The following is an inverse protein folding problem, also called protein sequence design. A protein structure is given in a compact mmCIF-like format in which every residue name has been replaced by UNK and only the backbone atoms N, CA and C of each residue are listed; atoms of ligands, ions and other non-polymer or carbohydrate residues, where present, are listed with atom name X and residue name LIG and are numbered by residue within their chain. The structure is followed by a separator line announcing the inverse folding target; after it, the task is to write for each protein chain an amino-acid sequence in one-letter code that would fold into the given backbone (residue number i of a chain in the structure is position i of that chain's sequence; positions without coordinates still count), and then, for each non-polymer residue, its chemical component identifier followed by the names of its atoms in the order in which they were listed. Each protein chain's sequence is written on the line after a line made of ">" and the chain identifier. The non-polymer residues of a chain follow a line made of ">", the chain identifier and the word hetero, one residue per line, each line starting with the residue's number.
data_IF_242222242208
#
_entry.id   IF_242222242208
#
_cell.length_a   1.000
_cell.length_b   1.000
_cell.length_c   1.000
_cell.angle_alpha   90.00
_cell.angle_beta   90.00
_cell.angle_gamma   90.00
#
_symmetry.space_group_name_H-M   'P 1'
#
loop_
_entity.id
_entity.type
_entity.pdbx_description
1 polymer ?
#
# COMPACT_ATOMS: atom_id res chain seq x y z
N UNK A 1 41.44 24.31 12.82
CA UNK A 1 40.38 24.47 12.47
C UNK A 1 39.68 23.70 12.07
N UNK A 2 38.36 24.22 13.27
CA UNK A 2 37.08 23.33 12.66
C UNK A 2 36.53 23.24 11.79
N UNK A 3 36.50 23.08 10.46
CA UNK A 3 35.64 22.35 9.24
C UNK A 3 33.96 22.69 9.70
N UNK A 4 33.15 23.26 9.72
CA UNK A 4 31.77 23.24 9.51
C UNK A 4 31.30 21.93 8.65
N UNK A 5 31.68 20.54 9.50
CA UNK A 5 31.31 19.61 8.74
C UNK A 5 29.61 19.28 8.71
N UNK A 6 28.88 20.21 7.81
CA UNK A 6 27.71 20.35 7.43
C UNK A 6 27.24 19.20 6.20
N UNK A 7 26.44 18.69 6.16
CA UNK A 7 25.95 17.84 5.32
C UNK A 7 24.94 19.20 4.16
N UNK A 8 26.09 18.91 3.05
CA UNK A 8 25.62 19.53 1.87
C UNK A 8 25.34 18.99 0.69
N UNK A 9 23.84 18.70 1.01
CA UNK A 9 23.26 17.95 -0.15
C UNK A 9 24.25 18.83 -1.39
N UNK A 10 24.87 18.02 -2.38
CA UNK A 10 25.17 18.56 -3.59
C UNK A 10 24.10 18.09 -4.80
N UNK A 11 23.24 18.84 -5.27
CA UNK A 11 22.72 18.84 -6.59
C UNK A 11 23.62 18.71 -7.83
N UNK A 12 23.24 17.35 -8.24
CA UNK A 12 24.14 17.43 -9.65
C UNK A 12 22.46 17.34 -10.74
N UNK A 13 23.00 17.57 -11.80
CA UNK A 13 22.24 17.28 -12.75
C UNK A 13 20.72 16.56 -12.74
N UNK A 14 20.15 16.36 -13.33
CA UNK A 14 18.52 15.59 -13.02
C UNK A 14 19.03 14.46 -14.67
N UNK A 15 19.37 13.47 -14.62
CA UNK A 15 19.93 12.82 -15.68
C UNK A 15 18.53 11.60 -15.28
N UNK A 16 18.04 10.98 -15.91
CA UNK A 16 16.78 10.64 -16.27
C UNK A 16 15.35 10.70 -16.14
N UNK A 17 14.48 11.20 -17.25
CA UNK A 17 12.99 10.26 -16.85
C UNK A 17 12.80 8.72 -16.50
N UNK A 18 12.07 8.28 -15.61
CA UNK A 18 11.57 6.75 -15.55
C UNK A 18 11.54 5.80 -16.88
N UNK A 19 12.46 5.22 -17.00
CA UNK A 19 12.50 4.15 -17.92
C UNK A 19 11.33 4.13 -18.66
N UNK A 20 10.99 3.62 -20.17
CA UNK A 20 9.95 3.76 -20.76
C UNK A 20 8.89 2.49 -20.42
N UNK A 21 7.96 2.20 -20.76
CA UNK A 21 6.85 0.95 -20.38
C UNK A 21 7.64 -0.42 -20.49
N UNK A 22 8.39 -0.51 -21.45
CA UNK A 22 8.91 -1.60 -21.95
C UNK A 22 10.24 -2.14 -22.52
N UNK A 23 11.18 -1.11 -21.40
CA UNK A 23 12.28 -1.20 -21.16
C UNK A 23 12.53 -1.26 -19.56
N UNK A 24 11.78 -0.97 -18.79
CA UNK A 24 11.95 -1.32 -17.31
C UNK A 24 12.42 -2.54 -16.94
N UNK A 25 13.59 -2.54 -16.18
CA UNK A 25 14.22 -3.71 -15.24
C UNK A 25 14.39 -3.18 -13.92
N UNK A 26 13.92 -3.91 -12.73
CA UNK A 26 14.40 -3.52 -11.65
C UNK A 26 16.04 -4.33 -11.21
N UNK A 27 17.08 -3.57 -11.54
CA UNK A 27 18.41 -3.51 -11.52
C UNK A 27 19.02 -3.09 -10.86
N UNK A 28 18.41 -1.64 -10.12
CA UNK A 28 19.19 -1.21 -9.03
C UNK A 28 20.06 0.64 -9.60
N UNK A 29 19.31 0.66 -11.20
CA UNK A 29 19.73 1.86 -11.76
C UNK A 29 18.69 2.85 -11.67
N UNK A 30 17.39 2.69 -10.99
CA UNK A 30 16.70 3.40 -10.57
C UNK A 30 15.80 2.82 -9.38
N UNK A 31 14.83 3.79 -8.52
CA UNK A 31 14.75 3.62 -7.09
C UNK A 31 12.82 3.22 -7.95
N UNK A 32 11.75 3.15 -8.85
CA UNK A 32 10.87 2.72 -8.93
C UNK A 32 10.20 1.64 -8.83
N UNK A 33 10.34 1.46 -7.28
CA UNK A 33 9.96 0.24 -6.61
C UNK A 33 8.25 0.05 -6.23
N UNK A 34 7.80 0.92 -6.53
CA UNK A 34 6.22 0.87 -6.60
C UNK A 34 5.64 0.47 -8.26
N UNK A 35 6.52 0.26 -9.09
CA UNK A 35 6.20 -0.03 -10.41
C UNK A 35 6.85 -1.48 -10.46
N UNK A 36 8.06 -1.62 -9.86
CA UNK A 36 8.62 -3.12 -9.67
C UNK A 36 7.09 -4.34 -8.70
N UNK A 37 7.07 -3.57 -7.48
CA UNK A 37 5.85 -4.06 -6.98
C UNK A 37 4.35 -4.19 -7.61
N UNK A 38 3.79 -3.59 -8.54
CA UNK A 38 2.73 -3.68 -9.26
C UNK A 38 2.94 -5.07 -10.48
N UNK A 39 4.38 -4.90 -11.46
CA UNK A 39 4.55 -6.21 -12.52
C UNK A 39 4.68 -7.34 -11.38
N UNK A 40 4.96 -6.93 -10.45
CA UNK A 40 5.23 -8.89 -9.20
C UNK A 40 3.29 -8.93 -9.27
N UNK A 41 2.99 -7.78 -9.09
CA UNK A 41 1.33 -8.41 -8.51
C UNK A 41 0.35 -8.87 -9.70
N UNK A 42 1.10 -8.33 -10.91
CA UNK A 42 0.45 -8.82 -12.03
C UNK A 42 0.51 -9.96 -12.24
N UNK A 43 1.88 -10.55 -12.27
CA UNK A 43 2.67 -11.79 -12.30
C UNK A 43 1.94 -12.73 -11.07
N UNK A 44 0.94 -12.48 -10.57
CA UNK A 44 0.64 -12.99 -9.06
C UNK A 44 1.27 -13.67 -8.19
N UNK A 45 2.26 -12.79 -7.98
CA UNK A 45 2.92 -12.74 -6.34
C UNK A 45 2.31 -12.12 -5.50
N UNK A 46 2.20 -12.66 -4.09
CA UNK A 46 1.47 -12.21 -2.97
C UNK A 46 2.36 -11.90 -2.03
N UNK A 47 2.10 -11.30 -1.25
CA UNK A 47 2.37 -10.79 -0.27
C UNK A 47 1.34 -10.43 1.32
N UNK A 48 1.63 -10.69 2.50
CA UNK A 48 0.75 -10.51 2.98
C UNK A 48 0.25 -8.67 3.67
N UNK A 49 -0.76 -8.31 3.65
CA UNK A 49 -0.65 -7.10 3.99
C UNK A 49 -0.06 -6.32 4.93
N UNK A 50 0.63 -5.03 5.02
CA UNK A 50 1.31 -4.38 6.17
C UNK A 50 0.32 -3.97 7.46
N UNK A 51 0.77 -4.57 8.31
CA UNK A 51 0.29 -4.21 9.45
C UNK A 51 0.98 -2.65 10.05
N UNK A 52 0.21 -1.74 9.63
CA UNK A 52 0.96 0.01 9.98
C UNK A 52 0.37 0.43 10.84
N UNK A 53 1.13 0.88 11.46
CA UNK A 53 0.75 1.63 12.91
C UNK A 53 0.05 2.73 12.45
N UNK A 54 -0.08 3.57 11.55
CA UNK A 54 -1.30 4.11 11.10
C UNK A 54 -0.66 3.94 9.67
N UNK A 55 -2.23 4.59 8.92
CA UNK A 55 -2.31 5.01 7.48
C UNK A 55 -1.55 6.46 6.96
N UNK A 56 -0.74 6.92 6.74
CA UNK A 56 -0.45 8.48 6.56
C UNK A 56 -1.87 8.86 5.85
N UNK A 57 -1.93 10.22 6.19
CA UNK A 57 -2.79 11.26 5.85
C UNK A 57 -2.94 11.75 4.13
N UNK A 58 -1.52 12.02 3.92
CA UNK A 58 -1.39 11.54 2.20
C UNK A 58 -1.37 10.59 1.28
N UNK A 59 -1.35 9.67 1.59
CA UNK A 59 -1.88 8.08 1.04
C UNK A 59 -3.72 8.03 1.20
N UNK A 60 -4.48 8.35 2.28
CA UNK A 60 -5.52 8.26 2.82
C UNK A 60 -6.32 9.55 1.56
N UNK A 61 -5.39 10.52 1.53
CA UNK A 61 -5.88 11.77 0.75
C UNK A 61 -5.91 11.52 -0.91
N UNK A 62 -5.13 10.89 -0.96
CA UNK A 62 -4.75 10.08 -2.22
C UNK A 62 -6.02 8.97 -2.92
N UNK A 63 -5.91 8.20 -2.13
CA UNK A 63 -6.55 6.93 -2.35
C UNK A 63 -8.06 7.28 -2.44
N UNK A 64 -8.41 8.29 -1.56
CA UNK A 64 -10.04 8.61 -1.54
C UNK A 64 -10.72 9.38 -2.53
N UNK A 65 -9.64 10.05 -3.51
CA UNK A 65 -9.82 10.41 -5.00
C UNK A 65 -10.34 9.57 -6.11
N UNK A 66 -10.51 8.24 -5.47
CA UNK A 66 -10.77 6.67 -6.34
C UNK A 66 -11.17 6.07 -5.65
N UNK A 67 -12.22 6.24 -4.36
CA UNK A 67 -13.01 5.44 -3.80
C UNK A 67 -12.13 4.28 -2.97
N UNK A 68 -10.70 4.31 -3.07
CA UNK A 68 -10.31 2.94 -2.74
C UNK A 68 -9.84 3.06 -0.89
N UNK A 69 -10.23 2.50 -0.49
CA UNK A 69 -9.35 2.35 1.13
C UNK A 69 -8.23 1.42 1.42
N UNK A 70 -7.22 1.56 1.87
CA UNK A 70 -6.12 0.87 1.98
C UNK A 70 -5.72 -0.40 2.66
N UNK A 71 -6.98 -0.61 3.32
CA UNK A 71 -7.11 -1.58 3.98
C UNK A 71 -7.34 -2.99 2.64
N UNK A 72 -7.84 -2.51 1.76
CA UNK A 72 -8.65 -3.35 0.86
C UNK A 72 -7.71 -3.82 -0.43
N UNK A 73 -6.52 -3.40 -0.13
CA UNK A 73 -5.28 -3.42 -1.18
C UNK A 73 -4.80 -4.39 -0.98
N UNK A 74 -4.26 -5.39 -2.14
CA UNK A 74 -3.12 -6.48 -1.73
C UNK A 74 -1.80 -5.93 -0.87
N UNK A 75 -1.55 -6.83 -0.62
CA UNK A 75 -0.07 -6.17 0.13
C UNK A 75 0.83 -5.81 -0.86
N UNK A 76 0.59 -6.15 -1.73
CA UNK A 76 2.08 -5.49 -2.68
C UNK A 76 1.67 -4.51 -2.85
N UNK A 77 0.69 -4.07 -3.75
CA UNK A 77 0.15 -2.50 -4.41
C UNK A 77 0.16 -1.73 -2.95
N UNK A 78 -0.21 -2.31 -1.53
CA UNK A 78 -0.46 -1.58 0.09
C UNK A 78 1.32 -0.84 -0.08
N UNK A 79 2.41 -1.80 -0.66
CA UNK A 79 3.94 -1.19 -0.23
C UNK A 79 3.75 -0.35 -1.54
N UNK A 80 3.22 -0.72 -2.42
CA UNK A 80 3.46 0.27 -4.18
C UNK A 80 3.08 1.66 -3.63
N UNK A 81 2.18 1.75 -3.54
CA UNK A 81 1.08 3.39 -3.37
C UNK A 81 1.85 3.86 -1.88
N UNK A 82 2.44 3.06 -1.01
CA UNK A 82 3.24 4.13 0.21
C UNK A 82 4.50 3.98 -0.56
N UNK A 83 5.44 3.29 -0.89
CA UNK A 83 6.47 4.37 -2.03
C UNK A 83 6.48 5.42 -2.16
N UNK A 84 5.09 5.15 -3.31
CA UNK A 84 5.34 6.13 -4.38
C UNK A 84 4.68 7.87 -3.58
N UNK A 85 3.95 7.25 -2.99
CA UNK A 85 3.64 8.36 -2.26
C UNK A 85 4.54 8.71 -0.96
N UNK A 86 6.01 8.04 -0.95
CA UNK A 86 6.79 9.11 -0.38
C UNK A 86 6.95 8.12 1.08
N UNK A 87 6.80 6.84 1.31
CA UNK A 87 6.88 6.10 2.57
C UNK A 87 7.56 5.26 2.17
N UNK A 88 8.82 4.82 3.29
CA UNK A 88 9.15 3.50 3.69
C UNK A 88 8.51 2.93 5.60
N UNK A 89 9.44 2.12 5.74
CA UNK A 89 8.77 1.50 6.56
C UNK A 89 9.67 0.60 7.87
N UNK A 90 9.68 1.62 8.54
CA UNK A 90 10.87 1.45 9.81
C UNK A 90 10.28 0.28 10.78
N UNK A 91 11.19 -0.49 11.81
CA UNK A 91 10.75 -1.18 12.42
C UNK A 91 9.34 -1.06 13.12
N UNK A 92 8.85 -2.25 13.81
CA UNK A 92 7.75 -2.09 14.29
C UNK A 92 6.33 -1.31 13.25
N UNK A 93 6.49 -1.17 11.89
CA UNK A 93 5.84 -1.32 11.20
C UNK A 93 5.52 0.25 11.35
N UNK A 94 6.21 1.09 11.28
CA UNK A 94 6.06 2.37 11.54
C UNK A 94 6.24 3.08 9.89
N UNK A 95 5.71 3.75 9.60
CA UNK A 95 5.55 4.56 7.85
C UNK A 95 6.74 5.58 8.59
N UNK A 96 7.44 5.99 7.78
CA UNK A 96 8.39 6.90 7.60
C UNK A 96 8.07 7.59 6.43
N UNK A 97 8.03 9.78 6.61
CA UNK A 97 7.71 10.10 5.53
C UNK A 97 8.96 10.12 4.70
N UNK A 98 9.31 10.56 3.29
CA UNK A 98 10.75 10.47 2.51
C UNK A 98 10.22 11.79 1.98
N UNK A 99 11.28 12.17 1.34
CA UNK A 99 11.69 13.89 0.63
C UNK A 99 12.41 13.96 -0.23
N UNK A 100 12.27 13.55 -1.30
CA UNK A 100 13.32 13.35 -2.27
C UNK A 100 13.82 14.85 -2.75
N UNK A 101 15.28 15.05 -2.79
CA UNK A 101 15.74 16.14 -3.37
C UNK A 101 16.08 16.84 -4.44
N UNK A 102 16.34 17.84 -5.02
CA UNK A 102 16.76 18.53 -6.15
C UNK A 102 16.41 17.81 -7.55
N UNK A 103 14.75 18.16 -7.52
CA UNK A 103 13.81 17.66 -8.21
C UNK A 103 14.22 16.39 -9.04
N UNK A 104 14.36 15.25 -7.39
CA UNK A 104 14.27 13.79 -8.31
C UNK A 104 12.81 13.86 -7.46
N UNK A 105 12.18 12.39 -7.74
CA UNK A 105 10.96 11.37 -7.32
C UNK A 105 11.40 10.25 -6.66
N UNK A 106 10.52 9.61 -6.07
CA UNK A 106 10.54 8.24 -5.36
C UNK A 106 11.10 7.41 -6.43
N UNK A 107 10.77 7.44 -7.59
CA UNK A 107 11.33 6.37 -8.83
C UNK A 107 12.44 6.72 -9.04
N UNK A 108 13.59 7.98 -8.76
CA UNK A 108 14.88 8.28 -9.04
C UNK A 108 15.50 8.64 -7.75
N UNK A 109 15.51 8.15 -6.92
CA UNK A 109 16.67 8.79 -5.94
C UNK A 109 17.13 7.37 -5.29
N UNK A 110 18.22 6.54 -6.28
CA UNK A 110 19.06 6.00 -5.89
C UNK A 110 20.54 6.75 -6.55
N UNK A 111 21.10 6.83 -5.67
CA UNK A 111 22.25 7.18 -5.83
C UNK A 111 23.26 5.88 -6.72
N UNK A 112 23.84 7.27 -7.74
CA UNK A 112 24.61 6.78 -8.87
C UNK A 112 25.98 6.41 -8.13
N UNK A 113 26.29 5.19 -8.74
CA UNK A 113 27.86 4.53 -9.00
C UNK A 113 28.98 5.97 -8.76
N UNK A 114 29.16 6.69 -9.56
CA UNK A 114 29.95 7.91 -9.57
C UNK A 114 29.87 8.86 -8.61
N UNK A 115 28.31 8.93 -8.48
CA UNK A 115 28.32 10.18 -7.31
C UNK A 115 29.20 9.56 -5.84
N UNK A 116 28.38 8.16 -5.52
CA UNK A 116 29.35 7.65 -4.60
C UNK A 116 30.85 7.42 -4.56
N UNK A 117 31.74 7.06 -5.74
CA UNK A 117 32.90 7.16 -6.20
C UNK A 117 33.39 8.66 -5.94
N UNK A 118 32.65 10.01 -6.81
CA UNK A 118 32.66 11.13 -6.32
C UNK A 118 33.08 11.99 -4.96
N UNK A 119 32.63 11.10 -3.78
CA UNK A 119 32.64 11.66 -2.51
C UNK A 119 33.70 10.54 -1.80
N UNK A 120 34.79 9.75 -2.66
CA UNK A 120 35.87 9.01 -1.69
C UNK A 120 35.38 7.85 -0.97
N UNK A 121 34.57 7.28 -1.72
CA UNK A 121 33.66 5.91 -1.00
C UNK A 121 34.65 4.78 -1.74
N UNK A 122 34.72 3.69 -0.93
CA UNK A 122 35.00 2.41 -1.62
C UNK A 122 33.95 1.62 -1.67
N UNK A 123 34.28 0.70 -3.26
CA UNK A 123 32.94 -0.55 -3.27
C UNK A 123 33.13 -1.49 -3.24
N UNK A 124 32.98 -2.86 -2.91
CA UNK A 124 32.80 -4.02 -3.34
C UNK A 124 32.04 -4.16 -4.96
N UNK A 125 33.08 -4.90 -5.56
CA UNK A 125 32.44 -5.58 -7.10
C UNK A 125 31.91 -6.88 -6.70
N UNK A 126 30.70 -7.23 -7.05
CA UNK A 126 30.22 -8.44 -7.00
C UNK A 126 29.31 -9.01 -7.79
N UNK A 127 29.74 -9.74 -8.57
CA UNK A 127 28.61 -10.81 -9.69
C UNK A 127 27.85 -11.28 -8.90
N UNK A 128 26.97 -10.79 -10.13
CA UNK A 128 25.58 -11.82 -10.44
C UNK A 128 24.94 -12.52 -10.95
N UNK A 129 23.40 -13.34 -11.35
CA UNK A 129 23.83 -14.49 -11.86
C UNK A 129 23.61 -14.50 -13.46
N UNK A 130 23.07 -13.03 -13.75
CA UNK A 130 23.30 -12.23 -14.79
C UNK A 130 24.38 -11.78 -15.79
N UNK A 131 25.49 -12.27 -14.84
CA UNK A 131 26.62 -11.42 -15.69
C UNK A 131 27.23 -9.92 -15.70
N UNK A 132 25.55 -9.10 -14.82
CA UNK A 132 26.27 -7.62 -14.46
C UNK A 132 27.25 -7.64 -13.25
N UNK A 133 28.02 -6.86 -13.40
CA UNK A 133 28.05 -6.19 -12.01
C UNK A 133 27.58 -5.60 -10.71
N UNK A 134 27.64 -5.79 -9.70
CA UNK A 134 26.62 -5.16 -8.60
C UNK A 134 27.76 -4.58 -7.74
N UNK A 135 27.17 -3.65 -6.94
CA UNK A 135 28.55 -3.31 -6.40
C UNK A 135 27.43 -2.75 -4.69
N UNK A 136 28.42 -3.21 -3.65
CA UNK A 136 27.90 -2.92 -2.37
C UNK A 136 29.00 -1.49 -1.75
N UNK A 137 28.65 -0.50 -0.86
CA UNK A 137 29.77 0.22 -0.37
C UNK A 137 30.77 -1.12 0.68
N UNK A 138 31.50 -0.37 0.63
CA UNK A 138 32.97 -0.95 1.06
C UNK A 138 33.29 0.05 2.54
N UNK A 139 33.83 1.38 2.41
CA UNK A 139 33.87 2.09 3.40
C UNK A 139 33.74 3.65 2.82
N UNK A 140 33.09 4.44 3.71
CA UNK A 140 32.44 5.64 3.60
C UNK A 140 32.11 6.07 5.08
N UNK A 141 32.26 7.79 5.34
CA UNK A 141 31.65 8.34 6.57
C UNK A 141 30.35 8.42 6.00
N UNK A 142 29.45 8.99 7.45
CA UNK A 142 28.35 9.00 7.49
C UNK A 142 27.98 10.33 6.64
N UNK A 143 29.04 11.36 6.73
CA UNK A 143 29.19 12.35 5.89
C UNK A 143 29.27 12.27 4.14
N UNK A 144 30.24 11.30 3.83
CA UNK A 144 29.80 10.70 2.49
C UNK A 144 29.01 10.81 2.09
N UNK A 145 28.16 9.91 2.84
CA UNK A 145 26.68 9.38 2.24
C UNK A 145 25.58 9.99 2.89
N UNK A 146 25.52 10.76 3.19
CA UNK A 146 24.87 11.81 3.74
C UNK A 146 24.81 12.74 2.93
N UNK A 147 26.12 13.75 2.00
CA UNK A 147 26.02 14.16 1.09
C UNK A 147 25.76 13.68 -0.82
N UNK A 148 25.88 12.77 -0.97
CA UNK A 148 25.35 11.85 -2.30
C UNK A 148 24.40 11.17 -2.31
N UNK A 149 23.72 11.46 -0.87
CA UNK A 149 21.60 11.10 -0.86
C UNK A 149 21.35 11.86 -1.43
N UNK A 150 19.63 11.64 -2.00
CA UNK A 150 18.81 12.17 -3.25
C UNK A 150 17.73 12.09 -1.98
N UNK A 151 17.55 11.99 -0.99
CA UNK A 151 16.41 11.88 -0.25
C UNK A 151 16.74 12.26 1.12
N UNK A 152 15.76 13.30 1.61
CA UNK A 152 16.06 13.32 3.29
C UNK A 152 14.85 12.06 3.69
N UNK A 153 14.66 11.97 4.63
CA UNK A 153 13.69 11.01 5.57
C UNK A 153 13.28 11.50 6.72
N UNK A 154 12.13 11.70 7.86
CA UNK A 154 11.73 11.73 9.10
C UNK A 154 11.97 10.82 9.47
N UNK A 155 12.51 11.62 11.04
CA UNK A 155 12.95 11.10 12.03
C UNK A 155 12.36 9.56 12.69
N UNK A 156 13.09 8.19 13.31
CA UNK A 156 12.33 7.91 13.73
C UNK A 156 13.54 6.91 14.74
N UNK A 157 12.73 5.80 15.43
CA UNK A 157 13.29 5.23 16.96
C UNK A 157 13.53 3.73 16.13
N UNK A 158 15.11 3.61 15.95
CA UNK A 158 15.53 2.05 15.06
C UNK A 158 16.39 1.85 16.55
N UNK A 159 15.72 1.02 17.78
CA UNK A 159 16.30 0.15 18.64
C UNK A 159 17.46 -1.24 18.69
N UNK A 160 17.32 -1.61 16.93
CA UNK A 160 18.58 -2.12 16.29
C UNK A 160 19.79 -1.67 15.44
N UNK A 161 19.77 -0.28 15.64
CA UNK A 161 20.23 0.24 14.57
C UNK A 161 22.02 0.41 15.00
N UNK A 162 22.57 -0.01 16.17
CA UNK A 162 23.52 0.10 16.19
C UNK A 162 24.52 -1.09 16.38
N UNK A 163 23.42 -2.02 16.24
CA UNK A 163 23.63 -3.73 15.21
C UNK A 163 23.34 -4.12 14.45
N UNK A 164 23.27 -2.77 13.18
CA UNK A 164 22.68 -3.09 12.13
C UNK A 164 23.76 -3.00 11.13
N UNK A 165 24.20 -4.54 10.71
CA UNK A 165 25.54 -4.46 9.48
C UNK A 165 25.02 -4.97 8.43
N UNK A 166 23.97 -4.33 7.51
CA UNK A 166 23.67 -4.00 6.55
C UNK A 166 24.27 -3.08 5.79
N UNK A 167 24.10 -2.69 4.46
CA UNK A 167 25.20 -1.79 3.60
C UNK A 167 24.42 -0.88 3.48
N UNK A 168 25.17 0.68 3.68
CA UNK A 168 24.53 1.81 3.59
C UNK A 168 24.10 2.34 1.95
N UNK A 169 24.49 2.11 0.71
CA UNK A 169 24.22 1.83 -0.29
C UNK A 169 24.78 0.49 -1.22
N UNK A 170 23.66 0.33 -2.11
CA UNK A 170 23.94 -0.94 -2.98
C UNK A 170 22.86 -0.88 -4.32
N UNK A 171 24.09 -0.82 -5.40
CA UNK A 171 23.49 -0.95 -6.84
C UNK A 171 23.34 -2.40 -7.04
N UNK A 172 22.05 -3.07 -7.61
CA UNK A 172 21.86 -4.57 -8.32
C UNK A 172 20.64 -4.58 -7.84
N UNK A 173 20.36 -5.50 -8.97
CA UNK A 173 18.56 -6.10 -8.52
C UNK A 173 18.20 -7.51 -9.24
N UNK A 174 17.24 -8.47 -8.29
CA UNK A 174 17.07 -9.27 -9.15
C UNK A 174 15.71 -8.90 -9.58
N UNK A 175 15.60 -8.80 -10.96
CA UNK A 175 14.44 -8.45 -11.84
C UNK A 175 13.34 -8.92 -11.61
N UNK A 176 13.06 -10.25 -11.12
CA UNK A 176 12.24 -10.76 -10.70
C UNK A 176 11.81 -10.58 -9.38
N UNK A 177 12.39 -9.89 -8.27
CA UNK A 177 12.33 -9.78 -6.84
C UNK A 177 11.09 -8.82 -6.40
N UNK A 178 10.51 -9.72 -5.59
CA UNK A 178 9.28 -8.63 -4.36
C UNK A 178 10.36 -8.14 -3.72
N UNK A 179 10.49 -6.48 -3.84
CA UNK A 179 10.90 -5.55 -3.31
C UNK A 179 10.39 -5.52 -2.17
N UNK A 180 11.18 -5.31 -1.35
CA UNK A 180 10.66 -4.35 0.62
C UNK A 180 10.85 -2.84 0.29
N UNK A 181 10.21 -2.19 1.78
CA UNK A 181 10.41 -0.77 1.29
C UNK A 181 11.01 -0.35 2.97
N UNK A 182 12.19 -1.05 3.30
CA UNK A 182 12.21 -1.21 4.42
C UNK A 182 13.27 -0.47 5.35
N UNK A 183 12.74 0.67 6.20
CA UNK A 183 13.99 1.73 6.18
C UNK A 183 14.91 1.41 8.02
N UNK A 184 15.96 1.33 7.92
CA UNK A 184 16.73 1.22 9.17
C UNK A 184 17.62 2.11 9.30
N UNK A 185 17.79 2.74 10.58
CA UNK A 185 18.65 3.43 11.00
C UNK A 185 20.27 2.72 11.02
N UNK A 186 21.65 3.47 10.50
CA UNK A 186 23.10 2.84 10.54
C UNK A 186 23.31 3.78 11.44
N UNK A 187 23.84 3.73 12.34
CA UNK A 187 24.23 4.62 14.05
C UNK A 187 25.54 3.71 14.15
N UNK A 188 26.92 4.30 14.31
CA UNK A 188 27.75 3.99 14.63
C UNK A 188 28.78 4.69 15.08
N UNK A 189 29.94 5.12 16.21
CA UNK A 189 30.74 5.72 16.16
C UNK A 189 32.41 4.93 16.19
N UNK A 190 32.55 6.61 15.32
CA UNK A 190 34.08 6.36 14.44
C UNK A 190 34.95 7.19 15.58
N UNK A 191 36.47 7.21 15.84
CA UNK A 191 37.71 8.39 16.38
C UNK A 191 37.91 8.54 15.65
N UNK A 192 37.92 9.73 14.81
CA UNK A 192 38.19 10.67 13.79
C UNK A 192 39.33 11.35 14.34
N UNK A 193 40.23 11.86 13.83
CA UNK A 193 41.02 12.98 14.79
C UNK A 193 41.31 14.32 14.20
N UNK A 194 40.54 14.32 12.98
CA UNK A 194 40.23 15.55 11.80
C UNK A 194 39.12 16.32 12.48
N UNK A 195 37.90 15.41 13.21
CA UNK A 195 36.58 15.33 13.47
C UNK A 195 36.72 15.73 15.09
N UNK A 196 38.00 15.97 15.88
CA UNK A 196 38.29 16.06 17.33
C UNK A 196 38.03 14.91 18.06
N UNK A 197 37.91 13.60 17.49
CA UNK A 197 38.10 12.94 18.34
C UNK A 197 36.20 11.65 17.71
N UNK A 198 36.36 11.03 18.93
CA UNK A 198 34.69 10.37 18.55
C UNK A 198 33.79 11.13 18.37
N UNK A 199 33.02 10.82 16.82
CA UNK A 199 32.14 11.04 15.90
C UNK A 199 31.31 9.99 15.88
N UNK A 200 29.66 10.33 16.11
CA UNK A 200 28.74 8.94 15.56
C UNK A 200 27.72 9.67 14.53
N UNK A 201 27.77 8.94 14.07
CA UNK A 201 27.35 9.04 12.38
C UNK A 201 25.66 8.50 12.48
N UNK A 202 24.54 8.70 11.75
CA UNK A 202 23.30 7.96 11.42
C UNK A 202 23.37 8.51 9.91
N UNK A 203 22.59 7.10 9.26
CA UNK A 203 22.46 7.22 8.25
C UNK A 203 21.19 6.17 7.77
N UNK A 204 20.45 6.80 7.31
CA UNK A 204 18.61 6.22 7.15
C UNK A 204 18.92 5.39 5.73
N UNK A 205 18.45 4.34 5.86
CA UNK A 205 19.04 3.51 4.22
C UNK A 205 17.16 2.74 4.21
N UNK A 206 16.89 2.41 3.02
CA UNK A 206 15.88 1.31 2.47
C UNK A 206 16.40 0.80 1.89
N UNK A 207 15.83 -0.47 2.73
CA UNK A 207 16.15 -1.54 2.12
C UNK A 207 15.17 -2.32 1.37
N UNK A 208 15.60 -2.97 -0.17
CA UNK A 208 14.51 -3.82 -0.62
C UNK A 208 14.66 -5.22 -0.44
N UNK A 209 15.09 -5.83 0.81
CA UNK A 209 14.81 -7.13 1.40
C UNK A 209 14.78 -7.20 2.42
N UNK A 210 14.43 -8.18 3.37
CA UNK A 210 13.98 -8.43 4.62
C UNK A 210 15.67 -8.00 5.44
N UNK A 211 15.46 -7.96 6.29
CA UNK A 211 16.99 -6.95 6.92
C UNK A 211 17.92 -8.50 7.80
N UNK A 212 16.92 -9.81 8.09
CA UNK A 212 17.47 -10.71 8.16
C UNK A 212 18.16 -11.62 7.05
N UNK A 213 17.97 -11.30 5.77
CA UNK A 213 18.26 -11.73 4.81
C UNK A 213 19.28 -10.72 4.05
N UNK A 214 19.41 -9.54 4.46
CA UNK A 214 21.21 -8.71 4.27
C UNK A 214 21.97 -8.88 4.34
N UNK A 215 22.82 -9.35 3.21
CA UNK A 215 24.24 -9.71 3.21
C UNK A 215 25.25 -8.65 4.62
N UNK A 216 25.79 -9.04 5.12
CA UNK A 216 26.79 -8.16 6.05
C UNK A 216 27.04 -6.90 4.97
N UNK A 217 27.22 -6.26 5.49
CA UNK A 217 28.52 -4.69 5.24
C UNK A 217 29.59 -5.02 4.97
N UNK A 218 30.41 -4.62 3.40
CA UNK A 218 31.23 -5.28 2.83
C UNK A 218 31.41 -6.37 1.93
N UNK A 219 30.09 -7.33 2.06
CA UNK A 219 29.89 -8.90 1.27
C UNK A 219 29.24 -9.00 0.28
N UNK A 220 29.88 -9.60 -0.29
CA UNK A 220 28.36 -10.04 -1.57
C UNK A 220 27.36 -10.89 -1.20
N UNK A 221 26.52 -11.13 -1.85
CA UNK A 221 25.16 -12.00 -1.37
C UNK A 221 26.01 -12.84 -1.84
N UNK A 222 26.01 -14.54 -1.13
CA UNK A 222 26.49 -16.02 -1.27
C UNK A 222 25.51 -16.66 -2.27
N UNK A 223 26.20 -17.73 -2.88
CA UNK A 223 25.14 -18.67 -3.32
C UNK A 223 24.51 -18.23 -4.48
N UNK A 224 25.25 -17.20 -5.64
CA UNK A 224 24.53 -16.73 -6.77
C UNK A 224 23.45 -15.93 -6.47
N UNK A 225 23.10 -15.32 -5.35
CA UNK A 225 22.36 -14.55 -4.81
C UNK A 225 22.40 -13.03 -5.84
N UNK A 226 20.94 -12.28 -6.27
CA UNK A 226 21.28 -11.01 -6.75
C UNK A 226 21.78 -10.07 -5.19
N UNK A 227 22.94 -9.23 -6.04
CA UNK A 227 22.64 -7.80 -4.99
C UNK A 227 21.07 -7.31 -4.89
N UNK A 228 20.99 -6.30 -3.81
CA UNK A 228 20.19 -5.58 -3.47
C UNK A 228 20.33 -4.09 -4.07
N UNK A 229 18.86 -3.15 -4.04
CA UNK A 229 19.01 -1.88 -4.20
C UNK A 229 19.15 -1.08 -2.63
N UNK A 230 19.90 -0.45 -2.35
CA UNK A 230 19.87 0.25 -0.87
C UNK A 230 20.33 1.85 -1.00
N UNK A 231 19.29 2.55 -0.52
CA UNK A 231 19.19 3.64 -1.16
C UNK A 231 19.16 4.51 0.39
N UNK A 232 20.43 5.54 0.52
CA UNK A 232 20.80 5.91 1.84
C UNK A 232 19.88 7.38 1.45
N UNK A 233 19.52 7.82 2.68
CA UNK A 233 18.84 8.94 2.73
C UNK A 233 19.19 9.87 4.35
N UNK A 234 18.81 11.30 4.47
CA UNK A 234 19.54 12.24 5.39
C UNK A 234 18.13 12.21 6.15
N UNK A 235 18.56 12.14 7.55
CA UNK A 235 17.72 12.57 8.80
C UNK A 235 17.19 14.01 8.17
N UNK A 236 16.12 14.15 8.56
CA UNK A 236 15.28 15.24 8.52
C UNK A 236 15.73 16.54 9.59
N UNK A 237 16.28 15.71 11.07
CA UNK A 237 16.68 16.45 11.90
C UNK A 237 17.91 17.80 12.02
N UNK A 238 18.74 16.97 10.45
CA UNK A 238 19.60 18.16 10.04
C UNK A 238 19.63 18.75 9.32
N UNK A 239 18.65 19.38 9.01
CA UNK A 239 18.17 20.59 8.11
C UNK A 239 16.86 21.47 8.84
N UNK A 240 17.03 22.86 8.34
CA UNK A 240 15.94 23.37 8.77
C UNK A 240 14.55 23.61 7.94
N UNK A 241 13.64 23.94 8.57
CA UNK A 241 12.12 23.75 7.44
C UNK A 241 12.36 24.86 6.32
N UNK A 242 12.99 26.11 6.79
CA UNK A 242 13.05 26.71 5.12
C UNK A 242 14.16 25.75 4.05
N UNK A 243 15.08 25.25 4.93
CA UNK A 243 16.04 24.38 3.74
C UNK A 243 15.05 23.13 2.68
N UNK A 244 14.42 22.79 3.88
CA UNK A 244 13.25 21.53 3.12
C UNK A 244 12.11 22.11 2.03
N UNK A 245 11.27 23.09 2.59
CA UNK A 245 10.76 24.06 1.95
C UNK A 245 11.56 24.19 0.45
N UNK A 246 12.50 25.07 0.63
CA UNK A 246 13.32 24.98 -0.57
C UNK A 246 14.14 23.98 -1.74
N UNK A 247 14.40 22.97 -0.69
CA UNK A 247 15.02 21.94 -1.68
C UNK A 247 14.49 20.52 -1.80
N UNK A 248 13.57 20.14 -1.05
CA UNK A 248 12.98 19.17 -1.22
C UNK A 248 11.48 19.23 -2.10
N UNK A 249 10.97 17.84 -2.49
CA UNK A 249 9.49 17.74 -2.44
C UNK A 249 8.69 16.78 -1.90
N UNK A 250 7.43 17.40 -1.51
CA UNK A 250 6.79 16.31 -0.66
C UNK A 250 6.12 15.27 -2.28
N UNK A 251 6.39 14.09 -1.62
CA UNK A 251 6.02 13.25 -2.87
C UNK A 251 3.82 12.99 -2.64
N UNK A 252 3.23 13.19 -4.13
CA UNK A 252 1.89 13.04 -4.04
C UNK A 252 1.73 11.78 -4.93
N UNK A 253 2.50 11.32 -4.65
CA UNK A 253 2.16 9.99 -6.09
C UNK A 253 2.50 9.96 -7.86
N UNK A 254 2.64 9.23 -7.94
CA UNK A 254 2.68 8.78 -9.86
C UNK A 254 1.41 9.47 -10.70
N UNK A 255 2.18 9.85 -12.20
CA UNK A 255 0.11 9.53 -12.85
C UNK A 255 0.02 7.80 -13.17
N UNK A 256 1.45 7.57 -12.84
CA UNK A 256 1.37 6.07 -13.54
C UNK A 256 0.84 4.71 -12.49
N UNK A 257 1.38 5.24 -10.84
CA UNK A 257 0.38 4.28 -10.07
C UNK A 257 -0.71 4.93 -9.42
N UNK A 258 -1.38 5.97 -9.88
CA UNK A 258 -2.94 6.56 -10.16
C UNK A 258 -3.03 5.69 -10.98
N UNK A 259 -2.71 5.83 -12.17
CA UNK A 259 -3.68 5.16 -13.43
C UNK A 259 -3.94 3.68 -13.10
N UNK A 260 -2.79 2.81 -12.73
CA UNK A 260 -3.39 1.32 -12.10
C UNK A 260 -4.13 1.37 -11.29
N UNK A 261 -4.01 2.04 -9.79
CA UNK A 261 -4.91 1.86 -9.01
C UNK A 261 -6.61 2.04 -9.24
N UNK A 262 -6.27 3.03 -10.13
CA UNK A 262 -7.90 3.51 -10.86
C UNK A 262 -8.41 2.50 -11.63
N UNK A 263 -7.78 1.81 -12.47
CA UNK A 263 -7.97 0.72 -13.89
C UNK A 263 -8.41 -0.78 -12.77
N UNK A 264 -7.33 -1.03 -11.95
CA UNK A 264 -7.41 -2.22 -11.05
C UNK A 264 -8.50 -2.27 -9.80
N UNK A 265 -8.63 -0.93 -8.86
CA UNK A 265 -9.43 -0.98 -7.75
C UNK A 265 -10.21 -0.19 -7.39
N UNK A 266 -10.41 1.18 -8.43
CA UNK A 266 -11.14 2.04 -8.27
C UNK A 266 -12.62 1.36 -8.28
N UNK A 267 -13.08 2.28 -7.81
CA UNK A 267 -14.33 2.08 -7.86
C UNK A 267 -15.67 3.36 -8.62
N UNK A 268 -16.18 2.74 -9.85
CA UNK A 268 -16.37 4.30 -10.23
C UNK A 268 -18.46 3.62 -9.20
N UNK A 269 -18.73 5.06 -9.23
CA UNK A 269 -20.19 5.76 -8.64
C UNK A 269 -21.01 4.99 -9.03
N UNK A 270 -20.54 5.13 -9.99
CA UNK A 270 -21.99 4.34 -11.60
C UNK A 270 -22.24 2.85 -11.32
N UNK A 271 -21.07 2.12 -10.52
CA UNK A 271 -21.20 0.85 -10.90
C UNK A 271 -22.13 0.63 -10.55
N UNK A 272 -22.49 1.39 -9.18
CA UNK A 272 -23.80 0.89 -7.96
C UNK A 272 -25.15 0.84 -8.65
N UNK A 273 -24.84 2.33 -9.46
CA UNK A 273 -26.11 2.76 -9.33
C UNK A 273 -26.66 2.23 -11.14
N UNK A 274 -25.99 1.37 -12.01
CA UNK A 274 -26.13 0.77 -13.05
C UNK A 274 -26.73 -0.53 -12.51
N UNK A 275 -26.43 -1.56 -11.57
CA UNK A 275 -26.61 -2.56 -10.74
C UNK A 275 -27.84 -1.97 -10.34
N UNK A 276 -28.23 -0.85 -9.65
CA UNK A 276 -29.83 -0.40 -8.88
C UNK A 276 -30.48 -0.68 -9.89
N UNK A 277 -30.42 0.23 -10.85
CA UNK A 277 -31.11 0.12 -12.01
C UNK A 277 -31.99 -1.13 -12.94
N UNK A 278 -30.36 -1.89 -13.26
CA UNK A 278 -31.16 -3.44 -13.72
C UNK A 278 -31.93 -4.10 -12.87
N UNK A 279 -31.84 -3.96 -11.54
CA UNK A 279 -32.81 -4.90 -10.46
C UNK A 279 -34.01 -3.78 -10.31
N UNK A 280 -33.97 -2.47 -10.75
CA UNK A 280 -35.41 -1.60 -10.80
C UNK A 280 -36.03 -2.52 -12.48
N UNK A 281 -35.50 -2.41 -13.06
CA UNK A 281 -36.24 -2.59 -14.28
C UNK A 281 -36.18 -4.60 -14.30
N UNK A 282 -35.72 -5.03 -13.81
CA UNK A 282 -36.16 -6.38 -13.81
C UNK A 282 -37.47 -6.66 -12.89
N UNK A 283 -37.57 -6.09 -11.75
CA UNK A 283 -38.94 -5.98 -11.12
C UNK A 283 -39.91 -5.32 -11.38
N UNK A 284 -39.74 -4.31 -12.41
CA UNK A 284 -40.75 -4.00 -12.97
C UNK A 284 -41.29 -4.57 -14.59
N UNK A 285 -40.41 -5.44 -14.97
CA UNK A 285 -40.85 -5.98 -16.17
C UNK A 285 -41.52 -7.51 -15.41
N UNK A 286 -41.07 -7.80 -14.48
CA UNK A 286 -41.79 -9.22 -13.92
C UNK A 286 -43.32 -8.71 -12.90
N UNK A 287 -43.91 -7.65 -12.54
CA UNK A 287 -44.72 -7.43 -12.43
C UNK A 287 -45.88 -6.89 -13.27
N UNK A 288 -45.21 -6.08 -14.52
CA UNK A 288 -46.06 -5.80 -15.52
C UNK A 288 -46.54 -6.94 -16.39
N UNK A 289 -45.69 -8.48 -16.40
CA UNK A 289 -46.10 -9.43 -17.31
C UNK A 289 -47.03 -10.08 -16.38
N UNK A 290 -46.60 -10.16 -14.76
CA UNK A 290 -47.80 -10.51 -14.08
C UNK A 290 -49.14 -10.30 -14.42
N UNK A 291 -49.34 -8.85 -13.87
CA UNK A 291 -49.95 -7.80 -14.45
C UNK A 291 -50.94 -8.10 -15.80
N UNK A 292 -50.49 -8.17 -16.78
CA UNK A 292 -50.38 -8.56 -18.34
C UNK A 292 -51.09 -9.76 -18.94
N UNK A 293 -50.73 -10.79 -17.62
CA UNK A 293 -51.04 -12.28 -17.49
C UNK A 293 -52.58 -12.35 -17.04
N UNK A 294 -52.27 -11.49 -15.61
CA UNK A 294 -54.18 -11.97 -15.07
C UNK A 294 -54.86 -11.22 -15.68
N UNK A 295 -54.53 -9.94 -16.18
CA UNK A 295 -55.80 -9.39 -16.82
C UNK A 295 -56.35 -10.18 -18.49
N UNK A 296 -55.23 -10.79 -19.04
CA UNK A 296 -55.72 -11.60 -20.20
C UNK A 296 -56.27 -12.92 -19.58
N UNK A 297 -55.81 -13.34 -18.50
CA UNK A 297 -56.83 -14.52 -17.57
C UNK A 297 -58.17 -14.18 -16.85
N UNK A 298 -58.19 -12.63 -16.54
CA UNK A 298 -59.50 -12.44 -16.09
C UNK A 298 -60.61 -12.05 -17.68
N UNK A 299 -59.58 -11.40 -18.78
CA UNK A 299 -61.02 -11.59 -20.21
C UNK A 299 -61.20 -12.87 -20.50
N UNK A 300 -60.35 -13.79 -20.49
CA UNK A 300 -60.70 -15.40 -20.86
C UNK A 300 -61.92 -15.87 -20.13
N UNK A 301 -61.83 -15.77 -18.85
CA UNK A 301 -62.19 -16.47 -18.12
C UNK A 301 -64.43 -15.36 -18.29
N UNK A 302 -63.96 -13.72 -18.27
CA UNK A 302 -65.24 -13.43 -18.42
C UNK A 302 -65.85 -13.96 -19.57
N UNK A 303 -65.18 -13.79 -20.65
CA UNK A 303 -65.64 -14.98 -22.21
C UNK A 303 -66.07 -15.85 -21.54
N UNK A 304 -65.45 -16.80 -21.15
CA UNK A 304 -66.25 -18.03 -20.28
C UNK A 304 -67.78 -18.15 -19.49
N UNK A 305 -67.79 -17.25 -18.87
CA UNK A 305 -68.97 -17.24 -18.10
C UNK A 305 -70.02 -16.15 -18.51
N UNK A 306 -69.91 -15.32 -19.92
CA UNK A 306 -70.65 -14.82 -20.73
C UNK A 306 -71.42 -16.10 -21.55
N UNK A 307 -71.86 -17.15 -21.21
CA UNK A 307 -72.36 -18.09 -22.37
C UNK A 307 -73.46 -18.80 -21.18
N UNK A 308 -73.81 -18.42 -20.40
CA UNK A 308 -74.71 -19.48 -19.91
C UNK A 308 -76.24 -18.08 -18.97
N UNK A 309 -77.28 -18.14 -19.05
CA UNK A 309 -77.95 -17.62 -18.48
C UNK A 309 -78.77 -19.04 -17.55
N UNK A 310 -79.61 -18.48 -16.51
CA UNK A 310 -80.12 -19.37 -15.41
C UNK A 310 -81.63 -19.96 -15.86
N UNK A 311 -81.18 -21.49 -15.27
CA UNK A 311 -82.29 -22.39 -14.25
C UNK A 311 -81.92 -23.29 -13.87
N UNK A 312 -82.53 -23.06 -12.64
CA UNK A 312 -83.16 -24.23 -11.73
C UNK A 312 -82.71 -25.78 -11.74
N UNK A 313 -81.69 -25.89 -10.79
CA UNK A 313 -82.49 -27.67 -10.25
C UNK A 313 -81.87 -27.75 -8.79
N UNK A 314 -82.57 -27.37 -7.53
CA UNK A 314 -81.89 -28.25 -5.97
C UNK A 314 -81.84 -29.01 -6.50
N UNK A 315 -80.83 -29.96 -5.49
CA UNK A 315 -81.56 -30.84 -4.40
C UNK A 315 -79.95 -31.42 -3.95
N UNK A 316 -79.65 -31.48 -2.41
CA UNK A 316 -79.09 -32.87 -1.97
C UNK A 316 -78.10 -32.87 -1.72
N UNK A 317 -77.79 -32.67 0.03
CA UNK A 317 -77.10 -33.52 0.67
C UNK A 317 -75.64 -33.52 0.90
N UNK A 318 -75.02 -32.93 2.29
CA UNK A 318 -73.81 -33.11 3.02
C UNK A 318 -72.92 -33.36 2.66
N UNK A 319 -71.64 -33.47 3.32
CA UNK A 319 -71.09 -32.78 4.50
C UNK A 319 -69.80 -33.09 4.82
N UNK A 320 -69.44 -32.19 6.09
CA UNK A 320 -68.14 -31.72 6.71
C UNK A 320 -67.74 -30.39 6.66
N UNK A 321 -67.93 -29.79 7.45
CA UNK A 321 -66.93 -29.31 8.21
C UNK A 321 -65.58 -28.63 7.69
N UNK A 322 -64.73 -27.51 7.83
CA UNK A 322 -64.65 -26.32 8.73
C UNK A 322 -63.10 -26.37 9.17
N UNK A 323 -62.32 -25.70 9.28
CA UNK A 323 -62.21 -24.18 9.38
C UNK A 323 -61.15 -23.69 9.30
N UNK A 324 -61.11 -22.43 9.18
CA UNK A 324 -59.90 -21.26 10.18
C UNK A 324 -58.85 -21.27 10.12
N UNK A 325 -58.61 -20.56 9.88
CA UNK A 325 -57.98 -19.00 10.11
C UNK A 325 -56.70 -18.08 9.52
N UNK A 326 -57.39 -17.11 9.45
CA UNK A 326 -56.61 -15.31 9.18
C UNK A 326 -56.75 -14.92 10.04
N UNK A 327 -55.30 -13.74 10.35
CA UNK A 327 -55.47 -12.38 11.45
C UNK A 327 -55.07 -12.23 12.47
N UNK A 328 -53.55 -11.79 12.49
CA UNK A 328 -53.60 -10.29 13.22
C UNK A 328 -53.39 -11.01 14.66
N UNK A 329 -51.47 -10.75 14.79
CA UNK A 329 -51.29 -10.12 15.80
C UNK A 329 -50.89 -8.73 16.29
N UNK A 330 -51.43 -7.64 16.80
CA UNK A 330 -51.20 -6.65 16.90
C UNK A 330 -51.68 -5.88 18.24
N UNK A 331 -51.31 -5.37 19.38
CA UNK A 331 -51.65 -4.95 20.83
C UNK A 331 -50.95 -5.08 21.67
N UNK A 332 -50.08 -3.71 21.79
CA UNK A 332 -49.05 -3.63 23.51
C UNK A 332 -49.48 -3.74 24.34
N UNK A 333 -48.84 -4.09 25.70
CA UNK A 333 -48.86 -3.49 27.17
C UNK A 333 -49.64 -4.15 28.34
N UNK A 334 -49.25 -3.97 29.63
CA UNK A 334 -49.39 -4.09 30.55
C UNK A 334 -49.63 -5.50 31.74
N UNK A 335 -49.42 -5.06 32.41
CA UNK A 335 -49.37 -5.70 33.94
C UNK A 335 -48.91 -6.57 34.52
N UNK A 336 -47.27 -6.11 35.63
CA UNK A 336 -47.38 -6.54 36.66
C UNK A 336 -47.85 -7.50 37.57
N UNK A 337 -46.65 -8.19 38.61
CA UNK A 337 -46.26 -8.83 39.73
C UNK A 337 -46.41 -10.14 39.67
N UNK A 338 -45.96 -10.97 40.78
CA UNK A 338 -44.93 -10.66 42.37
C UNK A 338 -43.72 -11.71 42.44
N UNK A 339 -43.04 -11.28 43.62
CA UNK A 339 -42.38 -11.57 44.44
C UNK A 339 -41.84 -13.11 44.87
N UNK A 340 -41.44 -13.64 45.31
CA UNK A 340 -40.28 -14.66 46.36
C UNK A 340 -39.76 -16.05 45.67
N UNK A 341 -38.81 -16.41 45.98
CA UNK A 341 -37.73 -15.93 47.09
C UNK A 341 -36.66 -17.03 46.85
N UNK A 342 -35.63 -16.93 47.69
CA UNK A 342 -34.51 -17.94 48.43
C UNK A 342 -33.22 -18.41 47.41
N UNK A 343 -32.25 -18.42 47.63
CA UNK A 343 -30.96 -18.44 48.29
C UNK A 343 -29.80 -19.08 47.60
N UNK A 344 -28.53 -18.08 48.40
CA UNK A 344 -27.45 -18.84 48.72
C UNK A 344 -26.43 -19.53 47.51
N UNK A 345 -25.50 -18.38 47.25
CA UNK A 345 -23.95 -18.77 47.21
C UNK A 345 -23.47 -19.16 48.22
N UNK A 346 -22.80 -19.14 48.34
CA UNK A 346 -20.98 -19.80 47.90
C UNK A 346 -20.71 -21.15 47.92
N UNK A 347 -19.23 -21.38 47.71
CA UNK A 347 -17.66 -20.81 47.67
C UNK A 347 -17.43 -20.20 46.16
#
# INVERSE_FOLDING_TARGET
>A
MTGDHTITLRSLETDSSPPSNDSFVFDGTHSDIARQLFIRHQANDTRDRIPLTFVPSALKTRLSTLNIDFDDLPGLVQRAVLWDTGFAIAPGNVPVQIWPVGGHTMANITVKMHEVDGVDCDFTNCSQPNNVTAYYTRSCTGYQMGNTSHCVADVFEDKGARGYLGNMWARGGDPDVVPEIVMRDHTWTEDIAEFGGNTTFSVYVVHTIPSLKEAPWSKCPKNGRYVTVSIPCVRRDHFTDAFMAANTTTPTGSAWVTTRLKDEFGRDESSGFVVIILVILTVVALVGAGWFGYRRRAEFLAKRSGGLQPEELLSGVERHQAGNMLRQCGGFEAGTCRRNSDAASPP
#
